data_IF_920950595883
#
_entry.id   IF_920950595883
#
_cell.length_a   1.000
_cell.length_b   1.000
_cell.length_c   1.000
_cell.angle_alpha   90.00
_cell.angle_beta   90.00
_cell.angle_gamma   90.00
#
_symmetry.space_group_name_H-M   'P 1'
#
loop_
_entity.id
_entity.type
_entity.pdbx_description
1 polymer ?
#
# COMPACT_ATOMS: atom_id res chain seq x y z
N UNK A 1 -7.75 -4.02 -12.72
CA UNK A 1 -6.59 -2.38 -12.71
C UNK A 1 -7.12 -1.86 -11.13
N UNK A 2 -6.01 -1.44 -10.89
CA UNK A 2 -6.67 -0.46 -9.69
C UNK A 2 -7.00 1.29 -9.91
N UNK A 3 -8.01 1.06 -9.57
CA UNK A 3 -8.90 2.57 -9.67
C UNK A 3 -8.81 3.24 -8.80
N UNK A 4 -7.83 4.44 -9.12
CA UNK A 4 -7.74 5.22 -8.17
C UNK A 4 -8.73 6.48 -7.77
N UNK A 5 -9.38 7.14 -6.84
CA UNK A 5 -10.03 7.77 -5.92
C UNK A 5 -10.26 8.60 -7.63
N UNK A 6 -11.43 9.29 -7.45
CA UNK A 6 -11.37 10.26 -8.50
C UNK A 6 -11.04 11.77 -7.74
N UNK A 7 -10.82 12.04 -6.73
CA UNK A 7 -10.37 13.50 -6.56
C UNK A 7 -8.82 13.37 -6.41
N UNK A 8 -8.29 12.08 -6.70
CA UNK A 8 -6.73 11.57 -6.73
C UNK A 8 -6.42 11.53 -8.27
N UNK A 9 -7.66 11.44 -8.88
CA UNK A 9 -7.02 11.94 -10.42
C UNK A 9 -7.07 13.16 -10.88
N UNK A 10 -8.40 13.93 -9.98
CA UNK A 10 -8.90 15.20 -10.68
C UNK A 10 -7.83 16.01 -10.30
N UNK A 11 -6.87 15.81 -9.06
CA UNK A 11 -5.97 16.65 -8.37
C UNK A 11 -4.83 16.33 -9.37
N UNK A 12 -4.10 15.10 -10.03
CA UNK A 12 -3.47 15.44 -11.11
C UNK A 12 -3.60 15.56 -11.96
N UNK A 13 -4.56 16.02 -12.51
CA UNK A 13 -5.06 16.49 -14.18
C UNK A 13 -4.98 18.26 -13.73
N UNK A 14 -5.17 18.36 -12.54
CA UNK A 14 -5.00 19.98 -12.21
C UNK A 14 -3.59 20.15 -12.00
N UNK A 15 -2.40 19.12 -11.68
CA UNK A 15 -1.12 19.30 -11.38
C UNK A 15 -0.68 19.66 -13.16
N UNK A 16 -0.98 18.90 -13.77
CA UNK A 16 -0.52 18.69 -15.26
C UNK A 16 -0.83 20.35 -15.86
N UNK A 17 -1.60 21.14 -15.90
CA UNK A 17 -2.00 22.47 -15.87
C UNK A 17 -1.15 23.33 -15.59
N UNK A 18 0.07 23.12 -14.01
CA UNK A 18 0.07 24.66 -13.17
C UNK A 18 1.25 24.52 -13.95
N UNK A 19 2.13 26.09 -13.88
CA UNK A 19 2.97 27.03 -14.26
C UNK A 19 4.26 25.98 -13.30
N UNK A 20 3.76 25.66 -12.43
CA UNK A 20 5.15 24.93 -11.82
C UNK A 20 5.75 23.39 -12.24
N UNK A 21 4.60 22.26 -12.76
CA UNK A 21 4.47 21.50 -13.70
C UNK A 21 5.53 21.78 -14.85
N UNK A 22 5.24 22.81 -16.26
CA UNK A 22 5.73 23.18 -17.00
C UNK A 22 7.07 23.75 -16.84
N UNK A 23 7.11 24.52 -15.83
CA UNK A 23 8.43 25.10 -15.53
C UNK A 23 9.46 23.90 -14.98
N UNK A 24 8.82 22.87 -14.34
CA UNK A 24 9.81 21.43 -13.89
C UNK A 24 10.35 20.76 -15.19
N UNK A 25 9.26 20.83 -15.81
CA UNK A 25 9.40 19.79 -17.55
C UNK A 25 10.51 20.60 -18.67
N UNK A 26 10.47 21.89 -18.32
CA UNK A 26 11.36 23.13 -19.35
C UNK A 26 12.50 22.31 -18.55
N UNK A 27 12.87 22.28 -17.21
CA UNK A 27 13.71 22.37 -16.54
C UNK A 27 15.02 21.06 -16.60
N UNK A 28 14.13 20.28 -16.65
CA UNK A 28 14.11 18.52 -16.77
C UNK A 28 14.85 18.24 -18.56
N UNK A 29 14.09 19.35 -19.14
CA UNK A 29 14.64 18.85 -20.86
C UNK A 29 15.60 19.66 -20.85
N UNK A 30 15.94 21.00 -20.64
CA UNK A 30 17.36 21.76 -20.38
C UNK A 30 18.10 20.90 -19.88
N UNK A 31 18.27 20.21 -19.04
CA UNK A 31 19.10 19.62 -18.38
C UNK A 31 19.87 18.46 -18.93
N UNK A 32 18.32 17.42 -19.80
CA UNK A 32 18.92 16.33 -20.40
C UNK A 32 18.96 17.01 -21.90
N UNK A 33 19.24 18.05 -22.48
CA UNK A 33 20.03 18.48 -23.35
C UNK A 33 21.67 18.75 -23.31
N UNK A 34 21.76 19.21 -21.69
CA UNK A 34 23.38 20.01 -21.26
C UNK A 34 23.67 18.26 -21.28
N UNK A 35 23.04 17.09 -20.40
CA UNK A 35 23.66 15.86 -20.82
C UNK A 35 24.42 15.28 -21.66
N UNK A 36 23.07 15.84 -22.42
CA UNK A 36 23.39 14.81 -23.88
C UNK A 36 25.02 15.65 -24.66
N UNK A 37 24.91 16.88 -25.18
CA UNK A 37 25.51 17.76 -25.43
C UNK A 37 27.11 17.39 -24.69
N UNK A 38 27.37 17.12 -23.34
CA UNK A 38 28.66 16.59 -22.80
C UNK A 38 28.90 15.22 -23.15
N UNK A 39 28.09 14.48 -23.28
CA UNK A 39 27.96 13.07 -23.65
C UNK A 39 28.65 12.96 -25.63
N UNK A 40 28.83 14.10 -25.59
CA UNK A 40 28.55 13.78 -26.95
C UNK A 40 27.41 13.09 -28.33
N UNK A 41 26.08 13.14 -27.47
CA UNK A 41 25.29 12.10 -28.37
C UNK A 41 24.07 13.48 -29.07
N UNK A 42 24.15 13.07 -30.25
CA UNK A 42 23.24 13.92 -30.92
C UNK A 42 21.69 14.08 -30.46
N UNK A 43 21.02 13.36 -30.21
CA UNK A 43 19.81 12.81 -30.23
C UNK A 43 19.72 11.72 -29.33
N UNK A 44 18.48 12.44 -27.92
CA UNK A 44 17.91 11.71 -26.58
C UNK A 44 17.47 10.20 -27.26
N UNK A 45 17.03 9.85 -28.69
CA UNK A 45 16.29 8.91 -29.09
C UNK A 45 17.15 7.51 -29.14
N UNK A 46 18.48 8.39 -30.02
CA UNK A 46 20.07 7.47 -30.00
C UNK A 46 20.36 6.48 -28.85
N UNK A 47 19.62 6.81 -27.91
CA UNK A 47 20.33 6.34 -25.99
C UNK A 47 19.57 4.92 -26.34
N UNK A 48 19.58 3.48 -26.11
CA UNK A 48 19.35 2.84 -24.96
C UNK A 48 18.06 2.88 -23.86
N UNK A 49 17.02 2.09 -23.51
CA UNK A 49 15.67 2.98 -22.89
C UNK A 49 16.77 2.57 -21.58
N UNK A 50 17.94 2.11 -20.96
CA UNK A 50 18.78 1.75 -19.82
C UNK A 50 19.52 3.73 -19.85
N UNK A 51 19.90 3.84 -20.98
CA UNK A 51 20.73 4.91 -21.15
C UNK A 51 19.36 6.02 -20.86
N UNK A 52 18.36 5.93 -21.37
CA UNK A 52 17.45 7.37 -21.26
C UNK A 52 16.85 7.38 -19.98
N UNK A 53 16.73 5.99 -18.97
CA UNK A 53 16.36 6.52 -18.08
C UNK A 53 17.84 7.09 -16.97
N UNK A 54 18.63 6.40 -17.63
CA UNK A 54 20.17 6.63 -16.40
C UNK A 54 19.87 8.56 -16.82
N UNK A 55 20.06 8.95 -18.19
CA UNK A 55 19.82 10.35 -18.25
C UNK A 55 19.02 10.79 -17.81
N UNK A 56 17.39 10.92 -17.52
CA UNK A 56 16.65 11.51 -17.00
C UNK A 56 17.08 11.32 -15.43
N UNK A 57 17.11 10.34 -15.03
CA UNK A 57 17.43 10.46 -13.31
C UNK A 57 18.67 11.20 -13.10
N UNK A 58 19.68 11.51 -13.60
CA UNK A 58 20.57 12.57 -13.52
C UNK A 58 19.92 13.98 -13.70
N UNK A 59 19.14 14.10 -14.85
CA UNK A 59 18.59 15.35 -14.78
C UNK A 59 17.66 15.49 -13.70
N UNK A 60 16.77 14.91 -13.26
CA UNK A 60 15.83 15.13 -12.37
C UNK A 60 16.83 15.18 -11.27
N UNK A 61 17.82 14.59 -10.96
CA UNK A 61 18.88 14.97 -9.84
C UNK A 61 19.62 15.64 -9.68
N UNK A 62 19.79 16.51 -10.94
CA UNK A 62 20.80 18.14 -10.72
C UNK A 62 19.31 18.82 -10.59
N UNK A 63 18.34 18.94 -10.36
CA UNK A 63 16.83 19.80 -10.14
C UNK A 63 16.74 19.63 -8.63
N UNK A 64 17.23 18.64 -8.11
CA UNK A 64 16.60 18.58 -6.85
C UNK A 64 17.99 18.19 -5.86
N UNK A 65 18.07 19.89 -5.22
CA UNK A 65 19.08 20.63 -4.28
C UNK A 65 18.92 22.24 -4.36
N UNK A 66 19.06 22.62 -2.61
CA UNK A 66 19.14 23.86 -2.69
C UNK A 66 20.30 24.86 -3.33
N UNK A 67 19.80 25.23 -4.26
CA UNK A 67 20.94 26.73 -4.60
C UNK A 67 20.97 27.51 -3.98
N UNK A 68 21.52 28.17 -3.20
CA UNK A 68 21.55 29.60 -2.17
C UNK A 68 20.37 29.89 -1.26
N UNK A 69 19.74 28.75 -0.86
CA UNK A 69 18.07 28.89 0.03
C UNK A 69 17.01 28.94 -0.52
N UNK A 70 17.25 29.06 -1.95
CA UNK A 70 16.03 29.22 -2.71
C UNK A 70 15.18 27.98 -3.21
N UNK A 71 14.35 27.80 -3.19
CA UNK A 71 13.10 26.78 -3.21
C UNK A 71 13.49 26.36 -5.06
N UNK A 72 14.05 25.07 -5.02
CA UNK A 72 14.14 24.61 -6.43
C UNK A 72 12.67 24.86 -7.53
N UNK A 73 12.49 24.62 -8.62
CA UNK A 73 11.48 24.24 -9.24
C UNK A 73 10.51 22.73 -8.95
N UNK A 74 11.44 21.87 -8.29
CA UNK A 74 11.10 20.79 -7.51
C UNK A 74 10.26 20.32 -6.26
N UNK A 75 10.82 21.95 -5.51
CA UNK A 75 10.31 22.52 -4.04
C UNK A 75 8.67 23.06 -4.82
N UNK A 76 8.68 23.81 -5.73
CA UNK A 76 8.05 24.28 -5.77
C UNK A 76 6.66 23.99 -6.55
N UNK A 77 7.14 23.00 -7.37
CA UNK A 77 6.02 21.62 -7.45
C UNK A 77 5.08 20.73 -6.70
N UNK A 78 6.49 20.30 -5.52
CA UNK A 78 5.88 19.94 -4.46
C UNK A 78 5.06 20.60 -3.81
N UNK A 79 5.09 21.37 -3.50
CA UNK A 79 3.87 22.42 -2.57
C UNK A 79 2.72 23.11 -3.01
N UNK A 80 2.97 23.21 -4.66
CA UNK A 80 1.33 22.96 -5.46
C UNK A 80 0.77 21.35 -5.51
N UNK A 81 1.45 20.58 -5.52
CA UNK A 81 1.11 19.23 -5.02
C UNK A 81 -0.05 19.09 -4.26
N UNK A 82 0.96 19.63 -3.00
CA UNK A 82 0.30 19.50 -1.73
C UNK A 82 -0.89 20.01 -1.97
N UNK A 83 -1.35 21.32 -2.41
CA UNK A 83 -2.09 22.15 -1.78
C UNK A 83 -3.49 21.92 -2.45
N UNK A 84 -3.25 21.20 -4.01
CA UNK A 84 -4.30 20.89 -4.34
C UNK A 84 -5.03 19.52 -4.18
N UNK A 85 -3.92 18.74 -3.40
CA UNK A 85 -3.92 17.35 -2.97
C UNK A 85 -5.16 17.76 -2.02
N UNK A 86 -4.76 18.72 -0.89
CA UNK A 86 -5.57 19.00 0.56
C UNK A 86 -6.97 19.98 -0.07
N UNK A 87 -7.01 20.38 -0.98
CA UNK A 87 -8.12 20.64 -1.75
C UNK A 87 -8.93 19.98 -2.80
N UNK A 88 -8.70 18.89 -2.93
CA UNK A 88 -9.59 17.76 -3.56
C UNK A 88 -10.26 17.09 -2.74
N UNK A 89 -9.34 16.47 -1.73
CA UNK A 89 -9.18 15.61 -0.54
C UNK A 89 -10.72 16.09 -0.11
N UNK A 90 -10.34 17.42 0.84
CA UNK A 90 -11.40 18.50 1.00
C UNK A 90 -13.00 18.73 0.48
N UNK A 91 -12.63 18.64 -0.86
CA UNK A 91 -13.88 18.72 -1.83
C UNK A 91 -14.77 17.63 -2.17
N UNK A 92 -14.14 16.32 -1.84
CA UNK A 92 -14.82 14.93 -1.99
C UNK A 92 -15.49 14.74 -0.96
N UNK A 93 -14.66 15.21 0.19
CA UNK A 93 -14.67 14.94 1.80
C UNK A 93 -16.72 15.76 1.51
N UNK A 94 -16.50 16.90 1.64
CA UNK A 94 -18.03 18.08 1.66
C UNK A 94 -18.63 17.24 0.59
N UNK A 95 -18.80 17.01 -0.60
CA UNK A 95 -19.44 16.08 -1.18
C UNK A 95 -20.39 15.14 -0.49
N UNK A 96 -19.56 14.31 0.29
CA UNK A 96 -19.88 13.18 1.35
C UNK A 96 -20.33 13.17 2.07
N UNK A 97 -20.14 14.54 2.45
CA UNK A 97 -21.12 14.85 4.10
C UNK A 97 -22.37 16.00 3.62
N UNK A 98 -22.44 16.19 2.24
CA UNK A 98 -23.78 16.54 1.54
C UNK A 98 -24.40 15.34 1.57
N UNK A 99 -24.32 14.06 1.08
CA UNK A 99 -25.04 13.03 0.54
C UNK A 99 -25.79 12.44 2.05
N UNK A 100 -25.07 11.82 3.03
CA UNK A 100 -25.60 11.26 4.44
C UNK A 100 -24.96 12.21 5.43
N UNK A 101 -26.04 11.98 6.60
CA UNK A 101 -26.04 12.28 7.62
C UNK A 101 -24.68 11.12 8.52
N UNK A 102 -23.62 12.03 8.64
CA UNK A 102 -22.20 10.89 8.69
C UNK A 102 -22.42 10.61 9.96
N UNK A 103 -22.33 9.83 10.58
CA UNK A 103 -21.79 8.95 12.11
C UNK A 103 -20.60 9.31 12.74
N UNK A 104 -19.69 9.62 11.43
CA UNK A 104 -18.11 9.89 11.68
C UNK A 104 -17.77 11.25 11.64
N UNK A 105 -16.84 11.61 12.78
CA UNK A 105 -16.68 12.82 12.15
C UNK A 105 -15.48 13.73 11.03
N UNK A 106 -15.63 14.64 10.20
CA UNK A 106 -15.20 15.34 9.42
C UNK A 106 -13.61 14.89 9.60
N UNK A 107 -12.92 14.45 10.30
CA UNK A 107 -11.68 14.37 10.17
C UNK A 107 -11.63 12.31 10.30
N UNK A 108 -12.35 11.67 10.08
CA UNK A 108 -12.00 10.56 10.03
C UNK A 108 -12.53 10.21 8.50
N UNK A 109 -13.62 11.13 8.07
CA UNK A 109 -13.92 10.63 6.88
C UNK A 109 -12.79 10.95 5.67
N UNK A 110 -12.03 12.32 6.45
CA UNK A 110 -10.52 13.02 5.67
C UNK A 110 -9.27 11.69 5.71
N UNK A 111 -9.44 11.11 6.73
CA UNK A 111 -8.62 9.98 7.04
C UNK A 111 -8.68 8.91 6.26
N UNK A 112 -9.90 8.49 6.12
CA UNK A 112 -10.49 7.63 5.69
C UNK A 112 -10.32 7.11 3.83
N UNK A 113 -10.32 8.88 3.24
CA UNK A 113 -10.43 9.27 1.80
C UNK A 113 -8.84 9.50 1.50
N UNK A 114 -7.74 9.75 2.27
CA UNK A 114 -6.46 9.41 2.44
C UNK A 114 -5.95 8.22 2.16
N UNK A 115 -6.88 7.61 3.04
CA UNK A 115 -6.14 6.12 2.65
C UNK A 115 -6.17 5.13 1.93
N UNK A 116 -7.85 5.93 1.52
CA UNK A 116 -7.85 5.02 -0.14
C UNK A 116 -7.07 5.53 -0.92
N UNK A 117 -6.49 6.56 -1.41
CA UNK A 117 -5.82 7.26 -1.92
C UNK A 117 -4.71 6.49 -2.16
N UNK A 118 -4.14 6.42 -0.89
CA UNK A 118 -2.67 5.68 -0.48
C UNK A 118 -2.88 3.43 -1.11
N UNK A 119 -3.78 3.29 -0.56
CA UNK A 119 -4.34 1.98 -1.24
C UNK A 119 -4.29 1.92 -2.70
N UNK A 120 -4.76 2.95 -3.10
CA UNK A 120 -4.82 3.35 -4.87
C UNK A 120 -3.64 3.14 -5.50
N UNK A 121 -2.87 4.47 -5.21
CA UNK A 121 -1.16 4.71 -5.03
C UNK A 121 -0.56 3.16 -5.18
N UNK A 122 -0.43 2.63 -4.16
CA UNK A 122 0.16 1.66 -3.62
C UNK A 122 0.24 0.40 -4.28
N UNK A 123 -1.14 -0.02 -5.11
CA UNK A 123 -2.05 -1.45 -5.84
C UNK A 123 -1.34 -0.71 -7.34
N UNK A 124 -1.30 0.87 -7.81
CA UNK A 124 -0.93 0.90 -9.02
C UNK A 124 0.73 1.02 -9.28
N UNK A 125 1.65 1.48 -8.19
CA UNK A 125 3.06 1.47 -7.67
C UNK A 125 3.44 0.89 -7.02
N UNK A 126 3.55 -0.73 -6.89
CA UNK A 126 3.92 -1.80 -6.04
C UNK A 126 5.76 -1.20 -5.03
N UNK A 127 6.41 -1.05 -6.40
CA UNK A 127 7.60 -0.62 -6.22
C UNK A 127 7.58 0.62 -5.14
N UNK A 128 7.06 1.28 -4.84
CA UNK A 128 6.72 2.97 -3.83
C UNK A 128 6.64 2.48 -2.81
N UNK A 129 6.44 0.95 -1.85
CA UNK A 129 5.63 0.70 -0.99
C UNK A 129 7.38 1.47 0.19
N UNK A 130 8.48 1.44 -0.44
CA UNK A 130 9.15 2.09 1.14
C UNK A 130 8.69 3.36 1.60
N UNK A 131 7.94 4.32 0.55
CA UNK A 131 7.26 5.52 1.42
C UNK A 131 6.10 5.19 2.34
N UNK A 132 6.13 3.56 2.93
CA UNK A 132 5.45 3.31 3.75
C UNK A 132 6.86 3.73 5.34
N UNK A 133 7.61 4.05 4.96
CA UNK A 133 8.48 4.77 6.21
C UNK A 133 8.23 5.99 6.93
N UNK A 134 7.08 6.74 6.07
CA UNK A 134 6.52 7.95 6.33
C UNK A 134 5.78 7.44 7.80
N UNK A 135 5.96 6.17 8.27
CA UNK A 135 4.83 5.82 9.66
C UNK A 135 5.79 5.13 10.31
N UNK A 136 6.88 5.14 10.23
CA UNK A 136 8.27 4.93 11.00
C UNK A 136 7.69 5.49 12.61
N UNK A 137 7.75 4.78 13.69
CA UNK A 137 7.39 4.42 14.87
C UNK A 137 6.31 5.48 14.81
N UNK A 138 5.27 4.76 13.92
CA UNK A 138 3.94 5.28 13.58
C UNK A 138 2.87 4.13 13.73
N UNK A 139 1.95 4.04 14.30
CA UNK A 139 1.23 3.04 14.12
C UNK A 139 0.39 3.09 12.50
N UNK A 140 0.20 2.29 11.75
CA UNK A 140 0.08 2.26 10.25
C UNK A 140 -1.64 2.29 10.56
N UNK A 141 -2.33 2.74 9.94
CA UNK A 141 -3.60 2.89 9.55
C UNK A 141 -4.11 1.48 9.00
N UNK A 142 -5.14 1.18 9.97
CA UNK A 142 -5.86 -0.55 10.21
C UNK A 142 -6.14 -0.67 7.99
N UNK A 143 -6.85 0.11 7.90
CA UNK A 143 -6.71 0.06 6.16
C UNK A 143 -5.83 -0.26 5.46
N UNK A 144 -4.38 0.73 5.72
CA UNK A 144 -3.64 0.21 5.13
C UNK A 144 -2.88 -0.59 5.31
N UNK A 145 -2.51 -1.55 6.25
CA UNK A 145 -2.11 -2.70 6.86
C UNK A 145 -1.98 -3.38 5.83
N UNK A 146 -3.50 -4.57 5.78
CA UNK A 146 -3.32 -5.62 4.38
C UNK A 146 -2.67 -5.52 2.89
N UNK A 147 -2.54 -3.90 2.63
CA UNK A 147 -1.85 -3.47 1.96
C UNK A 147 -0.42 -3.30 1.83
N UNK A 148 0.01 -2.72 2.83
CA UNK A 148 1.68 -3.03 3.13
C UNK A 148 1.90 -4.46 3.21
N UNK A 149 1.50 -5.36 4.01
CA UNK A 149 1.85 -6.88 4.06
C UNK A 149 1.50 -7.58 2.97
N UNK A 150 0.78 -7.69 2.06
CA UNK A 150 0.99 -8.08 0.78
C UNK A 150 2.11 -7.34 -0.32
N UNK A 151 2.24 -6.12 -0.13
CA UNK A 151 3.76 -5.63 -0.48
C UNK A 151 4.90 -6.02 0.03
N UNK A 152 4.79 -6.59 1.04
CA UNK A 152 6.01 -6.72 2.09
C UNK A 152 6.00 -8.64 2.13
N UNK A 153 5.07 -9.20 1.99
CA UNK A 153 5.46 -10.62 2.50
C UNK A 153 4.75 -11.53 1.14
N UNK A 154 4.00 -10.90 0.27
CA UNK A 154 3.06 -11.83 -0.91
C UNK A 154 4.53 -12.92 -1.62
N UNK A 155 3.85 -13.84 -1.38
CA UNK A 155 4.74 -15.17 -2.07
C UNK A 155 4.34 -15.48 -2.93
N UNK A 156 4.28 -15.65 -4.55
CA UNK A 156 3.91 -15.99 -5.56
C UNK A 156 3.62 -17.94 -5.74
N UNK A 157 5.42 -18.34 -4.83
CA UNK A 157 4.98 -19.62 -5.41
C UNK A 157 4.86 -20.23 -4.18
N UNK A 158 4.75 -19.59 -2.74
CA UNK A 158 3.93 -20.71 -1.75
C UNK A 158 2.45 -20.46 -1.88
N UNK A 159 1.68 -19.44 -2.98
CA UNK A 159 0.31 -19.06 -3.12
C UNK A 159 0.19 -19.97 -3.94
N UNK A 160 1.13 -20.51 -5.46
CA UNK A 160 0.93 -21.42 -6.63
C UNK A 160 0.70 -22.93 -5.88
N UNK A 161 1.58 -23.15 -4.79
CA UNK A 161 1.99 -24.13 -4.34
C UNK A 161 0.28 -24.64 -3.82
N UNK A 162 -0.15 -23.58 -3.23
CA UNK A 162 -1.30 -23.59 -1.88
C UNK A 162 -2.67 -24.19 -3.03
N UNK A 163 -2.81 -23.13 -4.18
CA UNK A 163 -3.67 -23.41 -5.41
C UNK A 163 -4.10 -24.86 -5.62
N UNK A 164 -2.65 -25.64 -5.63
CA UNK A 164 -2.16 -26.56 -6.61
C UNK A 164 -2.95 -27.83 -5.64
N UNK A 165 -2.08 -27.90 -4.21
CA UNK A 165 -2.51 -28.51 -3.22
C UNK A 165 -4.38 -28.58 -3.00
N UNK A 166 -4.83 -27.71 -2.96
CA UNK A 166 -6.46 -27.05 -2.71
C UNK A 166 -6.72 -28.02 -4.19
N UNK A 167 -6.48 -27.81 -5.65
CA UNK A 167 -6.80 -28.88 -6.30
C UNK A 167 -6.95 -29.81 -6.75
N UNK A 168 -5.75 -30.54 -6.06
CA UNK A 168 -5.11 -32.40 -6.23
C UNK A 168 -5.72 -33.06 -5.26
N UNK A 169 -5.30 -32.09 -3.77
CA UNK A 169 -6.27 -33.30 -2.49
C UNK A 169 -6.47 -31.86 -1.78
N UNK A 170 -7.38 -31.64 -1.42
CA UNK A 170 -8.45 -30.71 -0.45
C UNK A 170 -8.21 -31.18 0.44
N UNK A 171 -8.10 -32.86 0.91
CA UNK A 171 -7.91 -33.30 2.14
C UNK A 171 -7.46 -33.40 2.76
N UNK A 172 -6.11 -33.08 2.24
CA UNK A 172 -4.42 -32.98 2.91
C UNK A 172 -3.87 -31.65 2.79
N UNK A 173 -4.63 -30.82 2.36
CA UNK A 173 -4.62 -28.97 2.77
C UNK A 173 -5.25 -29.10 4.28
N UNK A 174 -6.04 -30.01 4.52
CA UNK A 174 -6.51 -30.03 6.50
C UNK A 174 -5.45 -30.40 7.43
N UNK A 175 -5.30 -30.21 8.37
CA UNK A 175 -4.18 -30.53 9.27
C UNK A 175 -4.94 -31.66 10.28
N UNK A 176 -4.35 -33.04 10.35
CA UNK A 176 -4.98 -33.72 11.20
C UNK A 176 -5.65 -33.40 12.51
N UNK A 177 -4.80 -32.55 13.40
CA UNK A 177 -5.17 -31.45 14.62
C UNK A 177 -6.66 -30.09 14.40
N UNK A 178 -6.84 -30.39 13.47
CA UNK A 178 -7.78 -29.30 13.03
C UNK A 178 -9.24 -28.88 13.69
N UNK A 179 -9.42 -30.25 14.57
CA UNK A 179 -10.24 -30.05 16.50
C UNK A 179 -9.62 -29.28 16.96
N UNK A 180 -8.41 -29.74 17.50
CA UNK A 180 -7.86 -28.48 18.52
C UNK A 180 -7.23 -27.78 17.65
N UNK A 181 -6.80 -27.25 16.91
CA UNK A 181 -6.58 -25.85 16.48
C UNK A 181 -7.89 -25.21 16.22
N UNK A 182 -8.99 -25.51 16.37
CA UNK A 182 -10.19 -25.02 16.20
C UNK A 182 -10.51 -24.32 17.55
N UNK A 183 -10.13 -25.53 19.05
CA UNK A 183 -10.54 -25.36 20.35
C UNK A 183 -9.38 -24.14 20.70
N UNK A 184 -8.75 -24.41 20.46
CA UNK A 184 -7.35 -23.24 21.03
C UNK A 184 -7.34 -21.72 20.36
N UNK A 185 -8.28 -21.69 18.93
CA UNK A 185 -8.19 -20.41 18.48
C UNK A 185 -9.62 -19.83 19.01
N UNK A 186 -10.52 -20.71 19.19
CA UNK A 186 -11.80 -20.16 20.35
C UNK A 186 -11.29 -20.21 21.75
N UNK A 187 -10.37 -20.48 22.37
CA UNK A 187 -9.97 -20.23 23.54
C UNK A 187 -9.13 -19.01 23.69
N UNK A 188 -8.40 -18.52 22.58
CA UNK A 188 -7.40 -17.31 22.57
C UNK A 188 -8.06 -16.66 22.44
N UNK A 189 -9.48 -16.35 21.47
CA UNK A 189 -9.96 -15.28 21.04
C UNK A 189 -11.08 -14.78 22.09
N UNK A 190 -11.44 -16.02 23.08
CA UNK A 190 -12.51 -15.47 24.03
C UNK A 190 -11.43 -14.82 25.39
N UNK A 191 -9.77 -15.11 25.52
CA UNK A 191 -9.35 -14.47 26.37
C UNK A 191 -8.27 -13.25 25.99
N UNK A 192 -8.61 -12.71 24.52
CA UNK A 192 -7.58 -11.51 24.36
C UNK A 192 -8.11 -10.27 24.20
N UNK A 193 -7.56 -9.59 24.92
CA UNK A 193 -8.38 -8.41 24.96
C UNK A 193 -8.39 -6.85 23.94
N UNK A 194 -7.33 -7.45 22.97
CA UNK A 194 -6.79 -6.46 22.21
C UNK A 194 -7.69 -6.69 21.00
N UNK A 195 -8.53 -7.17 20.64
CA UNK A 195 -9.46 -7.78 19.45
C UNK A 195 -10.66 -8.13 20.20
N UNK A 196 -11.39 -7.29 20.89
CA UNK A 196 -12.51 -8.06 20.82
C UNK A 196 -13.38 -8.41 19.74
N UNK A 197 -13.52 -7.29 18.23
CA UNK A 197 -14.40 -7.37 17.17
C UNK A 197 -14.29 -8.84 16.27
N UNK A 198 -12.97 -9.91 16.91
CA UNK A 198 -12.86 -10.74 16.93
C UNK A 198 -14.19 -12.04 17.22
N UNK A 199 -14.28 -11.39 18.38
CA UNK A 199 -14.88 -12.95 19.19
C UNK A 199 -16.19 -12.76 18.75
N UNK A 200 -17.01 -11.77 18.03
CA UNK A 200 -18.69 -11.76 17.51
C UNK A 200 -17.89 -12.01 15.54
N UNK A 201 -16.88 -12.21 14.81
CA UNK A 201 -17.07 -12.55 13.64
C UNK A 201 -16.51 -13.88 13.20
N UNK A 202 -17.16 -14.91 13.03
CA UNK A 202 -17.52 -16.18 12.63
C UNK A 202 -16.32 -16.44 11.67
N UNK A 203 -16.34 -14.80 10.75
CA UNK A 203 -15.73 -14.85 9.44
C UNK A 203 -14.15 -15.26 9.78
N UNK A 204 -13.98 -14.28 11.00
CA UNK A 204 -12.28 -14.67 11.73
C UNK A 204 -11.71 -15.58 11.98
N UNK A 205 -12.88 -15.93 12.78
CA UNK A 205 -12.58 -17.63 13.56
C UNK A 205 -12.14 -18.27 12.52
N UNK A 206 -13.24 -18.54 11.00
CA UNK A 206 -12.87 -19.51 9.94
C UNK A 206 -11.61 -19.40 9.56
N UNK A 207 -11.20 -18.15 9.40
CA UNK A 207 -10.13 -17.57 8.92
C UNK A 207 -9.05 -18.23 9.58
N UNK A 208 -8.62 -17.80 10.67
CA UNK A 208 -7.73 -18.34 11.48
C UNK A 208 -7.51 -19.78 11.49
N UNK A 209 -8.40 -20.21 11.68
CA UNK A 209 -8.24 -21.62 11.56
C UNK A 209 -7.86 -22.53 10.34
N UNK A 210 -8.29 -21.64 9.42
CA UNK A 210 -8.25 -22.43 8.27
C UNK A 210 -6.59 -22.22 7.85
N UNK A 211 -6.17 -20.72 7.99
CA UNK A 211 -4.59 -20.58 7.92
C UNK A 211 -3.86 -21.51 8.74
N UNK A 212 -4.05 -21.69 9.82
CA UNK A 212 -3.45 -22.60 11.16
C UNK A 212 -3.31 -24.18 10.05
N UNK A 213 -4.82 -24.44 9.77
CA UNK A 213 -4.53 -25.73 9.82
C UNK A 213 -3.99 -26.25 8.38
N UNK A 214 -3.71 -25.12 7.59
CA UNK A 214 -3.24 -24.97 6.11
C UNK A 214 -1.65 -25.26 7.17
N UNK A 215 -1.61 -24.02 7.87
CA UNK A 215 0.42 -24.33 8.01
C UNK A 215 0.36 -25.67 8.42
N UNK A 216 0.10 -26.11 9.76
CA UNK A 216 0.05 -27.38 10.31
C UNK A 216 0.39 -29.01 8.88
N UNK A 217 -1.08 -28.08 8.58
CA UNK A 217 -0.55 -29.44 6.93
C UNK A 217 1.22 -29.26 6.47
N UNK A 218 1.57 -28.28 6.23
CA UNK A 218 2.34 -28.49 5.61
C UNK A 218 3.45 -28.71 6.62
N UNK A 219 3.76 -28.52 7.56
CA UNK A 219 4.95 -29.06 9.03
C UNK A 219 5.29 -29.89 8.71
N UNK A 220 6.76 -30.59 8.24
CA UNK A 220 7.30 -32.00 8.11
C UNK A 220 7.25 -33.04 9.03
N UNK A 221 7.26 -32.14 10.55
CA UNK A 221 7.25 -32.92 11.70
C UNK A 221 5.59 -33.41 12.31
N UNK A 222 4.87 -32.52 11.83
CA UNK A 222 3.44 -32.75 12.22
C UNK A 222 3.31 -32.13 13.52
N UNK A 223 4.42 -31.51 14.67
CA UNK A 223 4.33 -30.92 16.01
C UNK A 223 2.84 -30.20 16.07
N UNK A 224 2.76 -29.96 17.79
CA UNK A 224 1.98 -29.06 18.41
C UNK A 224 2.42 -27.67 17.42
N UNK A 225 1.22 -26.97 17.22
CA UNK A 225 1.36 -25.36 16.86
C UNK A 225 2.28 -24.98 18.53
N UNK A 226 3.13 -23.89 18.46
CA UNK A 226 2.91 -23.17 19.93
C UNK A 226 2.19 -21.96 19.35
N UNK A 227 2.01 -21.45 21.35
CA UNK A 227 1.12 -20.39 21.16
C UNK A 227 1.16 -18.74 20.46
N UNK A 228 2.82 -18.84 20.01
CA UNK A 228 3.18 -17.99 19.66
C UNK A 228 2.63 -17.89 18.01
N UNK A 229 2.41 -19.09 17.47
CA UNK A 229 1.73 -19.14 16.02
C UNK A 229 0.56 -18.92 16.06
N UNK A 230 -0.21 -19.53 17.11
CA UNK A 230 -1.42 -18.76 16.87
C UNK A 230 -1.68 -17.02 16.85
N UNK A 231 -0.72 -16.43 17.67
CA UNK A 231 -1.01 -15.24 17.43
C UNK A 231 -0.58 -13.96 16.68
N UNK A 232 0.16 -14.88 15.80
CA UNK A 232 0.90 -14.50 14.56
C UNK A 232 -0.27 -14.25 13.70
N UNK A 233 -1.24 -15.02 14.02
CA UNK A 233 -2.14 -15.59 12.68
C UNK A 233 -3.48 -13.96 12.80
N UNK A 234 -3.38 -13.76 14.22
CA UNK A 234 -4.18 -12.62 14.45
C UNK A 234 -4.26 -11.25 13.37
N UNK A 235 -2.96 -10.55 14.01
CA UNK A 235 -2.52 -8.86 12.83
C UNK A 235 -3.19 -9.52 11.20
N UNK A 236 -2.98 -10.61 10.70
CA UNK A 236 -3.07 -11.32 9.24
C UNK A 236 -4.53 -10.92 9.23
N UNK A 237 -5.23 -11.78 9.97
CA UNK A 237 -6.76 -11.71 9.80
C UNK A 237 -7.78 -10.49 9.84
N UNK A 238 -6.97 -9.86 11.37
CA UNK A 238 -7.58 -8.47 11.35
C UNK A 238 -7.15 -7.15 10.50
N UNK A 239 -6.43 -7.39 9.23
CA UNK A 239 -6.19 -6.32 8.41
C UNK A 239 -7.06 -6.85 7.39
N UNK A 240 -7.01 -8.19 6.51
CA UNK A 240 -7.96 -8.43 5.81
C UNK A 240 -9.47 -8.07 6.09
N UNK A 241 -10.13 -7.82 7.15
CA UNK A 241 -11.47 -7.73 7.73
C UNK A 241 -11.40 -6.11 8.26
N UNK A 242 -11.33 -5.37 7.83
CA UNK A 242 -11.14 -3.63 8.68
C UNK A 242 -12.92 -3.42 8.57
N UNK A 243 -13.25 -3.92 9.58
CA UNK A 243 -14.83 -3.57 10.07
C UNK A 243 -14.91 -1.78 9.96
N UNK A 244 -15.55 -1.40 8.75
CA UNK A 244 -16.07 -0.26 8.98
C UNK A 244 -16.76 0.67 10.03
N UNK A 245 -15.23 0.53 11.13
CA UNK A 245 -15.59 1.75 12.09
C UNK A 245 -16.38 3.14 11.66
#
# INVERSE_FOLDING_TARGET
MANLPSWLVESRENVLKTQEWHNLTTNIYDAVDQHLAQSHVQYFTDLSDAEKSLVLERAARSLQGTANGAPTPYDNLNKRVSDLLDKGVNNDVSRSLLKDDPLETKTDIILNKVCEGIIGLLRKWPDQKYKLHAFLNQPLPLSIRFVAWNLYLSNANHRQKFINDLANNSRGILSPMDAEIQRNCDGLIKTLPLAPDMMDSKGNMSAMKAILSYFHSILSNKRDLADSEYYYVIPIVLSHNPHMS
#
